data_IF_426798062720
#
_entry.id   IF_426798062720
#
_cell.length_a   1.000
_cell.length_b   1.000
_cell.length_c   1.000
_cell.angle_alpha   90.00
_cell.angle_beta   90.00
_cell.angle_gamma   90.00
#
_symmetry.space_group_name_H-M   'P 1'
#
loop_
_entity.id
_entity.type
_entity.pdbx_description
1 polymer ?
#
# COMPACT_ATOMS: atom_id res chain seq x y z
N UNK A 1 39.09 47.49 -28.22
CA UNK A 1 38.01 46.97 -27.39
C UNK A 1 37.61 45.53 -27.85
N UNK A 2 38.02 44.70 -27.04
CA UNK A 2 37.66 43.29 -27.00
C UNK A 2 36.44 43.17 -25.83
N UNK A 3 35.37 41.84 -25.73
CA UNK A 3 36.16 40.71 -26.21
C UNK A 3 35.12 39.84 -27.25
N UNK A 4 35.36 38.28 -27.64
CA UNK A 4 34.24 37.57 -28.29
C UNK A 4 35.56 36.37 -28.97
N UNK A 5 35.15 35.38 -28.39
CA UNK A 5 35.05 33.89 -28.38
C UNK A 5 35.91 33.02 -29.76
N UNK A 6 36.89 31.91 -29.24
CA UNK A 6 36.84 30.96 -30.13
C UNK A 6 38.21 30.32 -30.89
N UNK A 7 38.58 29.23 -30.60
CA UNK A 7 39.41 28.35 -31.72
C UNK A 7 39.21 26.95 -31.16
N UNK A 8 38.22 26.10 -31.68
CA UNK A 8 39.12 25.27 -33.42
C UNK A 8 39.93 24.09 -33.16
N UNK A 9 39.47 23.13 -33.49
CA UNK A 9 40.06 21.64 -33.71
C UNK A 9 41.16 21.32 -34.05
N UNK A 10 41.58 19.89 -33.94
CA UNK A 10 42.12 18.94 -34.45
C UNK A 10 43.67 18.77 -34.65
N UNK A 11 44.73 17.92 -34.26
CA UNK A 11 46.23 17.96 -35.19
C UNK A 11 46.32 16.33 -34.43
N UNK A 12 46.21 15.56 -35.46
CA UNK A 12 46.73 13.99 -35.70
C UNK A 12 48.32 14.13 -35.86
N UNK A 13 49.15 14.12 -35.22
CA UNK A 13 51.14 13.26 -35.91
C UNK A 13 51.38 12.49 -35.47
N UNK A 14 51.98 11.54 -36.91
CA UNK A 14 52.39 10.18 -36.68
C UNK A 14 53.03 9.72 -36.19
N UNK A 15 54.11 8.67 -35.03
CA UNK A 15 54.94 8.66 -34.73
C UNK A 15 55.64 7.33 -34.19
N UNK A 16 56.07 6.33 -35.70
CA UNK A 16 56.34 5.27 -35.03
C UNK A 16 57.67 5.14 -34.75
N UNK A 17 57.38 3.85 -33.39
CA UNK A 17 58.92 3.84 -32.62
C UNK A 17 58.80 2.39 -31.84
N UNK A 18 59.17 1.09 -32.68
CA UNK A 18 59.20 0.10 -31.97
C UNK A 18 60.14 -0.37 -30.97
N UNK A 19 60.09 -0.88 -29.72
CA UNK A 19 60.80 -2.59 -29.17
C UNK A 19 60.50 -2.70 -28.23
N UNK A 20 60.30 -3.94 -27.66
CA UNK A 20 60.72 -4.93 -26.38
C UNK A 20 59.52 -5.00 -25.28
N UNK A 21 58.50 -6.54 -25.72
CA UNK A 21 57.85 -6.80 -24.46
C UNK A 21 59.33 -7.58 -22.81
N UNK A 22 58.70 -8.10 -22.00
CA UNK A 22 57.66 -8.74 -21.56
C UNK A 22 56.78 -8.88 -20.53
N UNK A 23 55.71 -9.89 -20.83
CA UNK A 23 55.57 -11.05 -20.02
C UNK A 23 54.12 -10.33 -18.41
N UNK A 24 53.19 -10.39 -18.62
CA UNK A 24 52.10 -11.55 -18.05
C UNK A 24 51.23 -11.78 -18.00
N UNK A 25 50.18 -13.13 -18.65
CA UNK A 25 48.94 -13.68 -18.09
C UNK A 25 47.92 -12.77 -18.50
N UNK A 26 46.69 -13.54 -19.31
CA UNK A 26 46.63 -14.82 -19.33
C UNK A 26 45.43 -15.12 -18.90
N UNK A 27 44.09 -15.16 -19.31
CA UNK A 27 43.48 -15.84 -19.61
C UNK A 27 41.71 -16.11 -19.56
N UNK A 28 41.33 -15.90 -20.50
CA UNK A 28 39.86 -15.65 -21.17
C UNK A 28 39.36 -17.19 -20.82
N UNK A 29 37.87 -16.97 -20.17
CA UNK A 29 37.19 -18.12 -20.03
C UNK A 29 36.51 -18.86 -21.30
N UNK A 30 36.67 -20.22 -21.59
CA UNK A 30 35.64 -20.34 -22.52
C UNK A 30 34.54 -21.27 -21.88
N UNK A 31 33.18 -21.21 -22.53
CA UNK A 31 32.17 -21.68 -22.50
C UNK A 31 31.89 -23.14 -22.43
N UNK A 32 31.85 -23.90 -21.14
CA UNK A 32 31.43 -25.72 -21.96
C UNK A 32 29.77 -25.79 -21.93
N UNK A 33 30.34 -26.40 -22.66
CA UNK A 33 28.37 -27.24 -23.17
C UNK A 33 28.34 -28.59 -22.60
N UNK A 34 27.53 -28.79 -21.07
CA UNK A 34 27.86 -30.04 -21.09
C UNK A 34 26.63 -30.55 -21.82
N UNK A 35 26.79 -32.33 -21.99
CA UNK A 35 26.20 -33.43 -22.72
C UNK A 35 26.22 -34.06 -20.95
N UNK A 36 24.81 -34.80 -20.77
CA UNK A 36 24.55 -35.31 -19.83
C UNK A 36 23.29 -36.44 -20.20
N UNK A 37 23.82 -37.30 -20.89
CA UNK A 37 22.46 -38.58 -20.41
C UNK A 37 21.98 -38.81 -19.44
N UNK A 38 20.73 -39.62 -19.53
CA UNK A 38 20.18 -40.11 -18.61
C UNK A 38 19.22 -41.37 -19.02
N UNK A 39 19.43 -42.39 -18.66
CA UNK A 39 18.78 -43.63 -19.01
C UNK A 39 17.54 -43.55 -18.18
N UNK A 40 16.62 -44.91 -19.08
CA UNK A 40 15.27 -45.26 -18.26
C UNK A 40 15.27 -45.80 -16.94
N UNK A 41 14.21 -45.07 -16.35
CA UNK A 41 13.24 -45.87 -15.24
C UNK A 41 12.20 -46.28 -15.85
N UNK A 42 12.15 -47.62 -15.47
CA UNK A 42 10.16 -48.31 -15.80
C UNK A 42 9.65 -48.56 -14.32
N UNK A 43 8.42 -48.60 -14.32
CA UNK A 43 7.81 -48.54 -13.02
C UNK A 43 7.56 -50.18 -12.51
N UNK A 44 6.99 -49.98 -11.37
CA UNK A 44 7.03 -51.10 -10.43
C UNK A 44 6.09 -50.79 -9.05
N UNK A 45 5.41 -51.64 -9.41
CA UNK A 45 4.14 -52.08 -8.29
C UNK A 45 3.97 -51.98 -6.76
N UNK A 46 3.03 -51.52 -5.91
CA UNK A 46 2.41 -52.31 -5.12
C UNK A 46 3.35 -52.61 -3.59
N UNK A 47 3.59 -52.25 -2.63
CA UNK A 47 3.51 -52.45 -1.16
C UNK A 47 2.63 -52.21 -0.38
N UNK A 48 1.70 -52.65 0.21
CA UNK A 48 0.73 -52.87 1.53
C UNK A 48 1.00 -53.27 2.73
N UNK A 49 1.37 -51.97 3.43
CA UNK A 49 1.60 -52.92 5.10
C UNK A 49 0.79 -51.71 6.11
N UNK A 50 -0.27 -52.64 6.73
CA UNK A 50 -1.51 -51.97 7.77
C UNK A 50 -0.44 -52.35 8.75
N UNK A 51 -0.19 -51.40 9.99
CA UNK A 51 -0.08 -50.92 11.45
C UNK A 51 -1.40 -50.47 12.19
N UNK A 52 -1.31 -51.35 12.82
CA UNK A 52 -2.30 -51.44 14.12
C UNK A 52 -2.73 -49.88 14.87
N UNK A 53 -4.42 -50.22 15.11
CA UNK A 53 -4.11 -48.62 16.17
C UNK A 53 -3.91 -49.57 17.67
N UNK A 54 -3.36 -48.75 18.09
CA UNK A 54 -2.83 -49.15 19.73
C UNK A 54 -3.95 -48.09 20.14
N UNK A 55 -5.14 -48.94 20.98
CA UNK A 55 -6.02 -48.68 21.89
C UNK A 55 -5.39 -47.80 23.29
N UNK A 56 -5.32 -46.62 23.67
CA UNK A 56 -5.15 -46.09 25.01
C UNK A 56 -6.50 -45.38 25.35
N UNK A 57 -6.47 -45.99 26.70
CA UNK A 57 -7.38 -46.00 27.43
C UNK A 57 -7.52 -44.81 27.93
N UNK A 58 -8.73 -43.92 28.37
CA UNK A 58 -8.82 -42.54 29.13
C UNK A 58 -8.23 -42.73 30.41
N UNK A 59 -8.01 -42.00 31.44
CA UNK A 59 -8.00 -42.15 33.00
C UNK A 59 -8.81 -40.49 32.89
N UNK A 60 -9.39 -40.23 34.11
CA UNK A 60 -10.23 -38.88 34.49
C UNK A 60 -9.38 -38.95 35.59
N UNK A 61 -9.22 -37.47 36.01
CA UNK A 61 -8.58 -37.18 37.94
C UNK A 61 -7.70 -36.08 37.63
N UNK A 62 -7.76 -34.83 38.08
CA UNK A 62 -8.45 -34.35 39.05
C UNK A 62 -8.46 -33.04 39.04
N UNK A 63 -9.54 -32.36 39.46
CA UNK A 63 -9.58 -30.81 40.16
C UNK A 63 -9.05 -30.49 41.42
N UNK A 64 -8.38 -29.02 41.30
CA UNK A 64 -7.57 -28.40 42.75
C UNK A 64 -7.74 -27.34 42.36
N UNK A 65 -9.11 -26.49 43.00
CA UNK A 65 -9.48 -25.21 43.55
C UNK A 65 -9.20 -24.75 44.86
N UNK A 66 -8.33 -23.76 44.70
CA UNK A 66 -8.64 -23.04 46.07
C UNK A 66 -7.74 -23.19 47.31
N UNK A 67 -6.26 -22.31 47.62
CA UNK A 67 -6.57 -21.24 49.05
C UNK A 67 -6.64 -20.32 49.52
N UNK A 68 -7.39 -19.71 50.23
CA UNK A 68 -7.59 -18.51 50.57
C UNK A 68 -6.71 -17.96 51.27
N UNK A 69 -6.09 -16.35 51.73
CA UNK A 69 -5.83 -16.32 52.86
C UNK A 69 -6.35 -14.60 52.54
N UNK A 70 -6.65 -14.07 53.66
CA UNK A 70 -7.24 -12.39 53.76
C UNK A 70 -6.67 -12.11 55.34
N UNK A 71 -7.03 -11.05 55.99
CA UNK A 71 -6.19 -10.08 55.09
C UNK A 71 -5.62 -8.80 56.58
N UNK A 72 -4.59 -8.64 56.18
CA UNK A 72 -4.23 -7.21 57.80
C UNK A 72 -3.70 -6.06 57.15
N UNK A 73 -4.28 -4.85 57.15
CA UNK A 73 -3.70 -3.40 58.40
C UNK A 73 -3.00 -2.68 57.39
N UNK A 74 -3.82 -0.98 56.81
CA UNK A 74 -2.88 -0.33 56.21
C UNK A 74 -2.26 0.51 57.02
N UNK A 75 -1.32 1.23 56.87
CA UNK A 75 -1.78 2.77 57.19
C UNK A 75 -1.55 3.85 56.48
N UNK A 76 -2.27 5.01 56.52
CA UNK A 76 -2.51 6.31 55.79
C UNK A 76 -1.69 7.19 55.47
N UNK A 77 -1.88 8.01 54.56
CA UNK A 77 -1.19 9.27 54.21
C UNK A 77 0.27 9.31 53.33
N UNK A 78 0.20 10.42 52.20
CA UNK A 78 -1.10 11.23 51.79
C UNK A 78 -0.20 11.88 50.56
N UNK A 79 -0.78 12.31 49.56
CA UNK A 79 -0.50 13.17 48.84
C UNK A 79 -1.10 13.54 47.40
N UNK A 80 -2.51 13.94 47.47
CA UNK A 80 -3.32 14.37 46.50
C UNK A 80 -2.48 15.11 45.25
N UNK A 81 -2.15 14.55 44.56
CA UNK A 81 -2.22 14.89 43.15
C UNK A 81 -3.36 14.61 41.97
N UNK A 82 -4.41 15.56 42.51
CA UNK A 82 -5.46 16.01 41.99
C UNK A 82 -5.50 15.47 40.08
N UNK A 83 -5.42 14.31 39.57
CA UNK A 83 -5.80 14.37 38.07
C UNK A 83 -6.95 14.81 37.61
N UNK A 84 -7.36 16.19 37.11
CA UNK A 84 -8.39 16.52 36.16
C UNK A 84 -9.18 15.43 35.47
N UNK A 85 -10.18 15.38 35.86
CA UNK A 85 -10.88 14.29 34.91
C UNK A 85 -11.14 14.79 33.56
N UNK A 86 -10.50 14.22 32.39
CA UNK A 86 -10.49 14.44 30.92
C UNK A 86 -12.06 15.04 30.89
N UNK A 87 -12.35 16.32 30.02
CA UNK A 87 -13.46 16.84 29.88
C UNK A 87 -14.17 15.88 28.83
N UNK A 88 -15.50 15.76 29.60
CA UNK A 88 -16.45 14.81 29.32
C UNK A 88 -17.20 15.43 27.92
N UNK A 89 -16.65 15.32 26.25
CA UNK A 89 -17.41 15.88 25.09
C UNK A 89 -18.62 15.31 25.18
N UNK A 90 -19.61 15.46 26.17
CA UNK A 90 -21.22 15.63 26.08
C UNK A 90 -21.25 16.89 25.44
N UNK A 91 -20.71 17.39 24.76
CA UNK A 91 -21.42 18.24 23.41
C UNK A 91 -22.26 17.91 22.70
N UNK A 92 -23.37 18.03 23.10
CA UNK A 92 -24.73 18.42 22.33
C UNK A 92 -24.18 19.69 20.98
N UNK A 93 -24.60 18.55 20.02
CA UNK A 93 -25.04 19.33 18.28
C UNK A 93 -24.54 20.47 18.27
N UNK A 94 -24.07 21.21 18.26
CA UNK A 94 -23.86 23.11 18.55
C UNK A 94 -25.05 23.01 16.78
N UNK A 95 -25.90 23.42 17.16
CA UNK A 95 -27.27 23.92 15.63
C UNK A 95 -25.97 24.88 15.29
N UNK A 96 -25.90 24.76 13.43
CA UNK A 96 -25.19 25.96 12.92
C UNK A 96 -25.66 26.90 12.97
N UNK A 97 -25.08 28.05 13.77
CA UNK A 97 -25.76 29.13 14.00
C UNK A 97 -25.72 30.33 12.76
N UNK A 98 -26.80 30.64 12.21
CA UNK A 98 -27.35 31.23 11.29
C UNK A 98 -27.13 32.79 10.95
N UNK A 99 -26.38 33.29 10.65
CA UNK A 99 -25.79 33.90 10.49
C UNK A 99 -26.50 34.49 8.76
N UNK A 100 -27.64 35.37 8.65
CA UNK A 100 -28.44 35.81 7.45
C UNK A 100 -27.56 36.75 6.69
N UNK A 101 -27.90 36.32 5.44
CA UNK A 101 -27.63 36.90 4.83
C UNK A 101 -28.48 36.40 3.47
N UNK A 102 -29.74 36.33 2.86
CA UNK A 102 -30.36 35.90 2.09
C UNK A 102 -29.75 34.82 0.69
N UNK A 103 -30.04 33.65 0.67
CA UNK A 103 -29.63 33.10 -0.29
C UNK A 103 -29.63 31.63 -0.21
N UNK A 104 -29.72 30.68 -1.29
CA UNK A 104 -29.70 29.30 -0.97
C UNK A 104 -28.41 28.88 -0.99
N UNK A 105 -28.10 27.54 -0.27
CA UNK A 105 -26.60 27.25 0.26
C UNK A 105 -26.32 25.78 -0.44
N UNK A 106 -25.50 25.71 -0.25
CA UNK A 106 -24.82 24.28 -0.55
C UNK A 106 -23.74 23.78 0.20
N UNK A 107 -23.73 22.23 0.01
CA UNK A 107 -22.63 21.40 1.17
C UNK A 107 -22.08 20.57 0.15
N UNK A 108 -20.62 20.11 0.61
CA UNK A 108 -20.37 18.92 0.32
C UNK A 108 -18.97 18.36 0.66
N UNK A 109 -18.27 17.70 0.42
CA UNK A 109 -16.96 17.45 0.15
C UNK A 109 -16.09 17.05 -0.90
N UNK A 110 -14.91 17.48 -0.49
CA UNK A 110 -13.83 17.20 -1.28
C UNK A 110 -12.82 16.35 -0.41
N UNK A 111 -12.57 15.32 -1.72
CA UNK A 111 -11.91 14.15 -1.36
C UNK A 111 -10.73 13.67 -2.15
N UNK A 112 -9.44 12.85 -1.75
CA UNK A 112 -8.98 12.30 -2.77
C UNK A 112 -9.34 11.10 -3.58
N UNK A 113 -8.72 10.84 -4.34
CA UNK A 113 -9.23 9.40 -5.59
C UNK A 113 -9.93 8.20 -3.91
N UNK A 114 -8.61 8.25 -3.58
CA UNK A 114 -8.99 6.96 -2.40
C UNK A 114 -9.88 7.38 -1.27
N UNK A 115 -10.72 8.50 -1.27
CA UNK A 115 -11.16 8.63 0.03
C UNK A 115 -11.14 9.61 1.05
N UNK A 116 -9.78 9.58 0.81
CA UNK A 116 -9.31 10.51 2.03
C UNK A 116 -9.64 12.51 1.81
N UNK A 117 -10.21 12.90 3.57
CA UNK A 117 -10.41 14.18 3.32
C UNK A 117 -9.47 15.30 2.33
N UNK A 118 -9.68 15.98 1.53
CA UNK A 118 -9.02 16.96 1.21
C UNK A 118 -8.97 18.55 1.68
N UNK A 119 -8.44 18.77 2.55
CA UNK A 119 -8.35 20.16 3.50
C UNK A 119 -7.83 21.48 2.67
N UNK A 120 -8.40 22.27 2.84
CA UNK A 120 -7.73 23.30 2.07
C UNK A 120 -8.17 23.80 0.30
N UNK A 121 -8.69 22.48 -0.25
CA UNK A 121 -9.64 22.84 -1.41
C UNK A 121 -10.20 24.04 -1.69
N UNK A 122 -9.84 24.82 -2.80
CA UNK A 122 -10.64 25.93 -3.04
C UNK A 122 -12.12 25.42 -3.94
N UNK A 123 -13.51 26.03 -3.52
CA UNK A 123 -14.34 25.62 -3.89
C UNK A 123 -15.67 26.59 -4.80
N UNK A 124 -15.06 26.43 -6.00
CA UNK A 124 -16.21 27.73 -6.40
C UNK A 124 -17.32 27.79 -7.01
N UNK A 125 -18.30 28.13 -6.86
CA UNK A 125 -19.50 27.62 -7.78
C UNK A 125 -20.05 29.34 -8.38
N UNK A 126 -19.96 28.60 -9.63
CA UNK A 126 -19.92 29.95 -10.92
C UNK A 126 -21.69 29.85 -11.49
N UNK A 127 -22.32 30.79 -11.00
CA UNK A 127 -23.50 30.73 -11.90
C UNK A 127 -23.30 30.88 -13.24
N UNK A 128 -24.39 30.41 -14.46
CA UNK A 128 -23.96 30.40 -15.77
C UNK A 128 -24.32 31.41 -16.64
N UNK A 129 -25.06 31.99 -16.37
CA UNK A 129 -25.44 33.55 -16.38
C UNK A 129 -24.51 34.66 -16.31
N UNK A 130 -22.80 34.15 -15.36
CA UNK A 130 -22.26 34.94 -14.97
C UNK A 130 -22.75 35.75 -14.08
N UNK A 131 -23.80 35.79 -13.51
CA UNK A 131 -24.30 37.20 -12.10
C UNK A 131 -23.93 36.78 -11.25
N UNK A 132 -23.45 35.34 -10.47
CA UNK A 132 -23.57 35.25 -9.28
C UNK A 132 -21.85 33.88 -9.23
N UNK A 133 -21.52 34.20 -7.82
CA UNK A 133 -19.80 33.14 -7.64
C UNK A 133 -20.16 33.02 -5.97
N UNK A 134 -20.29 32.22 -5.58
CA UNK A 134 -19.57 31.60 -4.23
C UNK A 134 -18.60 30.76 -4.41
N UNK A 135 -17.56 31.21 -2.80
CA UNK A 135 -16.12 30.60 -2.62
C UNK A 135 -16.25 30.15 -1.54
N UNK A 136 -15.37 28.93 -1.19
CA UNK A 136 -15.75 28.51 0.35
C UNK A 136 -14.54 27.58 -0.01
N UNK A 137 -13.65 27.31 0.96
CA UNK A 137 -12.59 26.25 1.09
C UNK A 137 -12.78 25.31 1.98
N UNK A 138 -12.71 24.34 1.70
CA UNK A 138 -12.86 22.45 2.72
C UNK A 138 -12.36 22.52 3.84
N UNK A 139 -12.76 22.01 4.66
CA UNK A 139 -11.98 21.55 5.93
C UNK A 139 -11.33 20.65 6.03
N UNK A 140 -10.89 20.65 7.77
CA UNK A 140 -10.01 19.06 8.11
C UNK A 140 -10.36 17.47 7.30
N UNK A 141 -11.75 17.73 7.76
CA UNK A 141 -12.97 16.76 7.43
C UNK A 141 -13.13 16.49 5.54
N UNK A 142 -12.43 17.62 5.21
CA UNK A 142 -12.36 17.98 3.62
C UNK A 142 -13.98 18.42 3.17
N UNK A 143 -15.07 18.95 3.99
CA UNK A 143 -16.30 19.28 4.19
C UNK A 143 -16.28 21.01 3.72
N UNK A 144 -17.04 21.22 3.02
CA UNK A 144 -17.36 22.68 2.26
C UNK A 144 -18.73 23.19 2.71
N UNK A 145 -19.22 24.58 2.52
CA UNK A 145 -20.09 25.31 2.47
C UNK A 145 -20.12 26.39 1.54
N UNK A 146 -21.31 26.61 0.35
CA UNK A 146 -21.16 27.68 0.15
C UNK A 146 -22.14 28.47 0.58
N UNK A 147 -22.05 29.91 0.32
CA UNK A 147 -23.16 30.52 0.41
C UNK A 147 -23.03 32.13 0.65
N UNK A 148 -23.66 32.46 -0.33
CA UNK A 148 -24.99 32.52 -0.44
C UNK A 148 -25.02 31.94 -2.07
N UNK A 149 -25.78 31.68 -2.55
CA UNK A 149 -26.08 31.26 -3.52
C UNK A 149 -27.44 31.73 -4.92
N UNK A 150 -26.94 31.80 -5.81
CA UNK A 150 -28.17 31.83 -6.86
C UNK A 150 -29.17 30.78 -7.40
N UNK A 151 -29.92 30.41 -7.73
CA UNK A 151 -31.03 29.66 -7.80
C UNK A 151 -30.94 29.61 -9.19
N UNK A 152 -30.54 27.85 -9.91
CA UNK A 152 -30.29 27.93 -11.33
C UNK A 152 -29.10 27.37 -12.29
N UNK A 153 -28.47 26.64 -13.22
CA UNK A 153 -27.72 26.32 -13.68
C UNK A 153 -26.37 27.12 -12.88
N UNK A 154 -25.52 26.21 -12.53
CA UNK A 154 -23.75 26.33 -12.22
C UNK A 154 -23.10 25.05 -12.25
N UNK A 155 -21.37 26.05 -12.76
CA UNK A 155 -20.59 25.47 -12.63
C UNK A 155 -19.38 24.99 -11.68
N UNK A 156 -19.95 24.11 -10.63
CA UNK A 156 -18.66 23.95 -9.66
C UNK A 156 -17.13 23.62 -9.51
N UNK A 157 -16.16 24.25 -9.89
CA UNK A 157 -15.12 24.49 -9.71
C UNK A 157 -14.40 23.94 -8.60
N UNK A 158 -13.63 23.05 -8.58
CA UNK A 158 -12.84 22.41 -7.00
C UNK A 158 -10.80 22.18 -7.82
N UNK A 159 -10.41 22.91 -6.69
CA UNK A 159 -9.01 23.07 -7.19
C UNK A 159 -8.36 22.71 -6.08
N UNK A 160 -7.04 22.21 -5.51
CA UNK A 160 -6.19 22.01 -4.41
C UNK A 160 -4.69 21.96 -5.21
N UNK A 161 -4.05 22.16 -4.46
CA UNK A 161 -2.26 22.33 -5.08
C UNK A 161 -1.79 20.60 -4.92
N UNK A 162 -0.99 20.59 -5.99
CA UNK A 162 -0.70 18.89 -6.16
C UNK A 162 -2.05 18.33 -6.84
N UNK A 163 -2.92 18.42 -7.26
CA UNK A 163 -4.09 17.77 -7.47
C UNK A 163 -4.79 18.64 -8.82
N UNK A 164 -5.42 17.46 -9.97
CA UNK A 164 -6.13 18.01 -11.25
C UNK A 164 -7.23 18.93 -10.75
N UNK A 165 -7.40 20.00 -11.19
CA UNK A 165 -8.78 20.35 -10.87
C UNK A 165 -10.23 19.71 -11.28
N UNK A 166 -11.24 20.03 -10.84
CA UNK A 166 -12.75 19.33 -11.66
C UNK A 166 -13.40 20.69 -11.80
N UNK A 167 -14.23 20.33 -12.83
CA UNK A 167 -15.66 21.31 -13.23
C UNK A 167 -16.51 20.10 -13.34
N UNK A 168 -17.69 20.54 -12.53
CA UNK A 168 -18.74 19.64 -12.42
C UNK A 168 -19.89 20.68 -12.93
N UNK A 169 -20.94 20.61 -14.02
CA UNK A 169 -22.06 21.33 -13.94
C UNK A 169 -23.02 20.47 -12.91
N UNK A 170 -23.83 21.70 -12.13
CA UNK A 170 -25.02 21.65 -10.68
C UNK A 170 -25.69 22.96 -11.06
N UNK A 171 -27.41 22.32 -10.77
CA UNK A 171 -28.42 22.95 -10.28
C UNK A 171 -28.86 23.29 -9.25
N UNK A 172 -28.61 24.55 -8.87
CA UNK A 172 -29.01 24.80 -7.54
C UNK A 172 -30.54 25.30 -7.51
N UNK A 173 -31.02 24.39 -7.15
CA UNK A 173 -32.65 24.33 -6.98
C UNK A 173 -33.33 23.52 -5.71
N UNK A 174 -34.52 23.71 -5.43
CA UNK A 174 -35.45 22.36 -4.38
C UNK A 174 -36.67 23.19 -5.33
N UNK A 175 -37.45 21.66 -5.30
CA UNK A 175 -38.80 22.42 -6.41
C UNK A 175 -39.75 22.38 -4.70
N UNK A 176 -39.30 22.30 -3.97
CA UNK A 176 -40.18 22.23 -2.34
C UNK A 176 -39.98 23.58 -1.37
N UNK A 177 -38.97 24.37 -2.21
CA UNK A 177 -38.75 25.68 -1.62
C UNK A 177 -39.51 26.57 -2.08
N UNK A 178 -40.10 27.13 -0.78
CA UNK A 178 -41.07 28.32 -1.48
C UNK A 178 -40.06 29.67 -1.49
N UNK A 179 -39.28 29.43 -1.13
CA UNK A 179 -38.58 31.05 -1.11
C UNK A 179 -36.77 30.62 -0.84
N UNK A 180 -35.67 31.36 -1.85
CA UNK A 180 -34.45 30.77 -2.06
C UNK A 180 -33.24 30.53 -0.82
N UNK A 181 -33.82 31.26 0.44
CA UNK A 181 -33.32 30.43 1.44
C UNK A 181 -33.25 29.45 2.07
N UNK A 182 -34.32 28.48 1.77
CA UNK A 182 -34.92 27.52 2.37
C UNK A 182 -34.40 26.33 1.27
N UNK A 183 -33.52 26.79 0.29
CA UNK A 183 -32.73 25.77 -0.85
C UNK A 183 -31.55 25.36 -0.33
N UNK A 184 -31.47 23.70 0.12
CA UNK A 184 -30.24 23.27 0.49
C UNK A 184 -30.47 22.45 -0.52
N UNK A 185 -28.60 22.64 -1.38
CA UNK A 185 -28.38 21.75 -2.25
C UNK A 185 -27.15 20.91 -1.65
N UNK A 186 -27.26 19.29 -1.68
CA UNK A 186 -26.27 18.62 -1.50
C UNK A 186 -25.14 18.62 -2.76
N UNK A 187 -23.93 19.19 -2.96
CA UNK A 187 -23.43 18.70 -4.01
C UNK A 187 -22.72 17.02 -3.88
N UNK A 188 -22.72 16.49 -2.88
CA UNK A 188 -22.14 15.14 -2.34
C UNK A 188 -20.57 15.41 -2.72
N UNK A 189 -20.11 13.87 -3.05
CA UNK A 189 -18.53 14.30 -2.98
C UNK A 189 -17.83 14.53 -3.93
N UNK A 190 -16.60 15.63 -4.12
CA UNK A 190 -16.18 15.88 -5.31
C UNK A 190 -14.47 14.96 -4.99
N UNK A 191 -14.12 14.20 -6.15
CA UNK A 191 -12.95 13.60 -5.95
C UNK A 191 -11.97 13.70 -6.97
N UNK A 192 -10.97 14.67 -6.38
CA UNK A 192 -9.71 14.81 -7.11
C UNK A 192 -8.55 14.23 -7.16
N UNK A 193 -8.22 14.01 -8.58
CA UNK A 193 -6.68 12.67 -8.66
C UNK A 193 -5.28 13.81 -8.23
N UNK A 194 -4.47 13.28 -7.78
CA UNK A 194 -2.92 13.36 -7.45
C UNK A 194 -2.47 13.71 -9.12
N UNK A 195 -1.88 14.96 -9.04
CA UNK A 195 -0.84 15.44 -10.12
C UNK A 195 0.29 14.61 -10.44
N UNK A 196 0.31 13.74 -11.61
CA UNK A 196 1.87 12.66 -11.45
C UNK A 196 1.41 11.34 -10.72
N UNK A 197 -0.16 11.21 -10.71
CA UNK A 197 -0.72 9.78 -9.93
C UNK A 197 -0.57 8.67 -11.18
N UNK A 198 -0.51 9.01 -12.03
CA UNK A 198 -0.62 8.03 -13.47
C UNK A 198 0.72 7.97 -13.97
N UNK A 199 1.62 8.77 -13.82
CA UNK A 199 2.96 8.42 -14.27
C UNK A 199 4.41 8.28 -13.16
N UNK A 200 5.19 7.52 -13.49
CA UNK A 200 6.08 7.30 -12.54
C UNK A 200 6.99 8.25 -12.42
N UNK A 201 7.91 7.73 -10.88
CA UNK A 201 8.80 8.99 -10.86
C UNK A 201 9.80 9.58 -11.84
N UNK A 202 10.90 10.41 -11.77
CA UNK A 202 11.74 10.57 -12.32
C UNK A 202 13.29 9.35 -12.63
N UNK A 203 13.64 9.11 -13.34
CA UNK A 203 14.85 7.93 -13.90
C UNK A 203 15.40 8.41 -12.35
N UNK A 204 16.00 7.02 -12.03
CA UNK A 204 17.03 6.49 -10.88
C UNK A 204 16.49 5.76 -10.02
N UNK A 205 17.29 5.29 -8.37
CA UNK A 205 17.59 4.40 -7.67
C UNK A 205 16.44 5.03 -6.42
N UNK A 206 15.16 4.29 -6.27
CA UNK A 206 14.41 4.79 -5.09
C UNK A 206 14.73 3.59 -3.72
N UNK A 207 15.07 3.97 -3.07
CA UNK A 207 15.00 3.64 -1.81
C UNK A 207 13.52 3.33 -0.98
N UNK A 208 13.18 1.71 -0.80
CA UNK A 208 11.91 1.80 -0.11
C UNK A 208 12.01 2.24 1.37
N UNK A 209 11.10 3.33 2.22
CA UNK A 209 10.88 3.48 3.10
C UNK A 209 10.49 2.34 4.21
N UNK A 210 10.85 1.51 5.01
CA UNK A 210 10.40 0.58 5.71
C UNK A 210 9.29 1.20 6.49
N UNK A 211 9.48 2.23 7.88
CA UNK A 211 8.96 2.75 8.26
C UNK A 211 7.40 3.71 7.73
N UNK A 212 7.66 3.76 6.64
CA UNK A 212 6.40 4.40 5.85
C UNK A 212 5.84 3.52 4.65
N UNK A 213 5.99 1.91 4.84
CA UNK A 213 5.73 1.13 3.75
C UNK A 213 4.68 0.09 4.68
N UNK A 214 3.42 -0.65 4.35
CA UNK A 214 2.38 -1.10 4.83
C UNK A 214 2.07 -2.33 3.80
N UNK A 215 2.39 -3.77 4.16
CA UNK A 215 2.04 -4.88 3.40
C UNK A 215 1.17 -5.78 4.75
N UNK A 216 0.05 -5.42 3.54
CA UNK A 216 -1.16 -6.28 4.23
C UNK A 216 -1.19 -8.03 3.40
N UNK A 217 -1.67 -9.11 3.96
CA UNK A 217 -2.21 -10.68 3.33
C UNK A 217 -3.12 -10.45 4.20
N UNK A 218 -4.88 -10.44 3.27
CA UNK A 218 -5.65 -11.15 3.59
C UNK A 218 -5.90 -12.63 3.28
N UNK A 219 -6.89 -13.22 3.61
CA UNK A 219 -7.83 -14.98 3.80
C UNK A 219 -9.10 -14.70 4.12
N UNK A 220 -9.75 -15.67 3.65
CA UNK A 220 -11.11 -15.93 3.88
C UNK A 220 -11.09 -17.03 5.10
N UNK A 221 -11.75 -16.75 6.12
CA UNK A 221 -12.16 -18.09 7.01
C UNK A 221 -13.25 -18.60 6.46
N UNK A 222 -13.54 -19.48 6.31
CA UNK A 222 -14.87 -19.76 6.04
C UNK A 222 -15.12 -19.52 5.22
N UNK A 223 -14.57 -18.60 4.26
CA UNK A 223 -15.29 -17.93 2.95
C UNK A 223 -16.77 -16.45 3.78
N UNK A 224 -16.82 -16.62 5.28
CA UNK A 224 -17.70 -15.72 5.78
C UNK A 224 -16.37 -14.26 6.12
N UNK A 225 -15.24 -14.47 6.81
CA UNK A 225 -14.95 -13.07 7.72
C UNK A 225 -13.65 -13.26 6.89
N UNK A 226 -12.89 -11.95 6.62
CA UNK A 226 -11.88 -11.52 6.50
C UNK A 226 -10.59 -12.22 7.83
N UNK A 227 -9.55 -12.41 6.97
CA UNK A 227 -8.17 -12.73 8.14
C UNK A 227 -7.18 -11.84 7.80
N UNK A 228 -6.64 -10.90 8.35
CA UNK A 228 -5.28 -9.95 7.84
C UNK A 228 -4.30 -10.40 8.49
N UNK A 229 -3.60 -10.34 7.95
CA UNK A 229 -1.74 -10.46 8.69
C UNK A 229 -1.08 -9.24 8.22
N UNK A 230 -0.10 -8.73 8.74
CA UNK A 230 0.88 -7.82 8.08
C UNK A 230 1.94 -8.79 8.41
N UNK A 231 3.22 -7.95 7.64
CA UNK A 231 4.52 -7.96 7.32
C UNK A 231 5.57 -7.04 7.44
N UNK A 232 6.47 -6.99 7.83
CA UNK A 232 7.67 -5.76 7.95
C UNK A 232 8.29 -6.02 6.56
N UNK A 233 8.40 -4.96 5.96
CA UNK A 233 9.32 -5.07 4.85
C UNK A 233 10.54 -4.56 4.91
N UNK A 234 11.75 -5.23 5.08
CA UNK A 234 13.38 -4.64 5.99
C UNK A 234 13.82 -3.93 5.11
N UNK A 235 13.47 -4.30 3.60
CA UNK A 235 14.71 -3.54 2.54
C UNK A 235 14.13 -3.71 1.22
N UNK A 236 14.39 -2.84 0.53
CA UNK A 236 13.89 -2.89 -1.25
C UNK A 236 14.48 -1.55 -1.81
N UNK A 237 14.66 -1.82 -3.05
CA UNK A 237 14.86 -0.78 -4.09
C UNK A 237 13.88 -0.67 -5.59
N UNK A 238 13.58 0.43 -5.72
CA UNK A 238 12.79 0.59 -7.03
C UNK A 238 14.02 1.19 -7.93
N UNK A 239 14.19 0.48 -8.93
CA UNK A 239 15.22 1.30 -9.83
C UNK A 239 14.38 1.52 -10.96
N UNK A 240 14.00 3.37 -11.70
CA UNK A 240 12.79 3.60 -12.22
C UNK A 240 13.55 3.67 -13.16
N UNK A 241 13.26 3.38 -14.71
CA UNK A 241 14.44 3.43 -15.84
C UNK A 241 13.97 4.10 -16.75
N UNK A 242 15.26 5.41 -17.42
CA UNK A 242 14.34 6.25 -18.88
C UNK A 242 13.28 5.77 -19.76
N UNK A 243 13.48 4.17 -20.08
CA UNK A 243 12.45 3.53 -20.49
C UNK A 243 11.61 2.30 -19.75
N UNK A 244 10.76 3.02 -19.04
CA UNK A 244 9.86 2.11 -18.09
C UNK A 244 9.81 0.93 -18.27
N UNK A 245 9.92 0.57 -19.51
CA UNK A 245 9.87 -1.05 -19.35
C UNK A 245 11.10 -1.90 -18.83
N UNK A 246 12.14 -1.14 -18.90
CA UNK A 246 12.90 -1.53 -17.97
C UNK A 246 13.58 -1.29 -16.86
N UNK A 247 12.68 -0.64 -16.10
CA UNK A 247 12.25 -0.55 -14.24
C UNK A 247 12.28 -1.71 -13.82
N UNK A 248 12.71 -1.89 -12.53
CA UNK A 248 12.74 -2.96 -11.43
C UNK A 248 12.51 -2.53 -9.95
N UNK A 249 12.34 -3.66 -9.47
CA UNK A 249 12.15 -4.03 -8.04
C UNK A 249 12.62 -5.20 -7.30
N UNK A 250 13.06 -4.51 -5.94
CA UNK A 250 13.51 -6.08 -5.65
C UNK A 250 13.14 -5.95 -3.68
N UNK A 251 12.79 -6.72 -3.07
CA UNK A 251 12.29 -6.66 -2.20
C UNK A 251 12.69 -7.60 -1.19
N UNK A 252 12.77 -7.66 0.32
CA UNK A 252 12.93 -8.47 0.98
C UNK A 252 12.35 -8.15 2.10
N UNK A 253 11.47 -8.77 3.03
CA UNK A 253 10.48 -9.23 3.70
C UNK A 253 10.87 -10.35 5.01
N UNK A 254 10.66 -9.70 6.29
CA UNK A 254 10.69 -10.81 7.43
C UNK A 254 9.84 -11.49 7.63
N UNK A 255 9.88 -13.35 7.02
CA UNK A 255 8.72 -13.49 7.82
C UNK A 255 8.68 -13.80 9.01
N UNK A 256 9.32 -13.90 10.01
CA UNK A 256 9.20 -13.92 11.34
C UNK A 256 7.51 -12.68 11.60
N UNK A 257 8.28 -11.60 11.14
CA UNK A 257 7.63 -10.23 11.37
C UNK A 257 5.57 -10.57 10.72
N UNK A 258 5.44 -11.77 10.56
CA UNK A 258 3.98 -12.18 10.52
C UNK A 258 2.89 -11.92 11.82
N UNK A 259 2.64 -10.70 11.83
CA UNK A 259 0.97 -10.84 12.64
C UNK A 259 -0.37 -10.30 12.49
N UNK A 260 -0.75 -10.98 13.10
CA UNK A 260 -2.51 -10.97 12.60
C UNK A 260 -3.06 -10.73 13.43
N UNK A 261 -2.66 -10.10 14.81
CA UNK A 261 -2.94 -9.80 15.80
C UNK A 261 -3.45 -10.95 16.81
N UNK A 262 -2.70 -12.03 16.56
CA UNK A 262 -3.57 -13.12 17.37
C UNK A 262 -2.28 -13.98 17.28
N UNK A 263 -1.71 -14.04 18.96
CA UNK A 263 -0.23 -14.50 18.81
C UNK A 263 -0.44 -16.00 18.63
N UNK A 264 -0.97 -16.90 19.12
CA UNK A 264 -1.22 -18.28 18.91
C UNK A 264 -1.39 -18.58 17.14
N UNK A 265 -1.83 -17.89 17.03
CA UNK A 265 -1.83 -17.81 15.38
C UNK A 265 -1.10 -17.58 14.46
N UNK A 266 0.00 -16.34 14.77
CA UNK A 266 1.27 -15.79 14.12
C UNK A 266 2.40 -17.02 14.78
N UNK A 267 2.71 -17.74 15.92
CA UNK A 267 2.96 -19.25 16.28
C UNK A 267 2.83 -19.96 14.97
N UNK A 268 1.68 -20.31 14.97
CA UNK A 268 1.04 -21.31 13.94
C UNK A 268 1.46 -20.54 12.67
N UNK A 269 1.34 -19.45 11.97
CA UNK A 269 1.95 -19.14 10.48
C UNK A 269 3.47 -19.12 10.58
N UNK A 270 4.35 -19.11 11.36
CA UNK A 270 5.57 -18.66 11.50
C UNK A 270 6.54 -20.41 11.70
N UNK A 271 5.44 -21.53 11.93
CA UNK A 271 5.82 -23.19 11.49
C UNK A 271 6.06 -23.71 10.11
N UNK A 272 6.35 -24.78 9.85
CA UNK A 272 6.37 -25.40 9.38
C UNK A 272 5.68 -25.58 8.19
N UNK A 273 3.96 -25.76 9.10
CA UNK A 273 2.73 -25.78 8.28
C UNK A 273 2.29 -24.76 7.22
N UNK A 274 3.75 -23.21 7.16
CA UNK A 274 2.97 -21.96 6.48
C UNK A 274 3.98 -21.63 6.40
N UNK A 275 4.56 -20.68 7.06
CA UNK A 275 6.04 -19.80 5.98
C UNK A 275 7.64 -20.93 6.49
N UNK A 276 7.45 -21.78 7.55
CA UNK A 276 8.33 -21.62 8.05
C UNK A 276 9.96 -21.40 8.24
N UNK A 277 9.73 -20.47 9.14
CA UNK A 277 10.67 -19.04 9.32
C UNK A 277 12.08 -19.70 9.64
N UNK A 278 12.21 -20.97 10.34
CA UNK A 278 13.72 -21.59 11.03
C UNK A 278 14.09 -21.96 9.50
N UNK A 279 13.38 -22.57 8.09
CA UNK A 279 14.29 -22.79 7.19
C UNK A 279 14.27 -21.98 5.60
N UNK A 280 13.19 -20.79 5.84
CA UNK A 280 12.60 -19.91 5.29
C UNK A 280 12.58 -18.58 5.75
N UNK A 281 13.80 -17.76 6.32
CA UNK A 281 13.19 -16.90 7.17
C UNK A 281 12.71 -14.92 6.35
N UNK A 282 13.23 -15.34 5.27
CA UNK A 282 13.33 -14.10 3.97
C UNK A 282 11.84 -14.83 2.77
N UNK A 283 11.27 -13.96 2.76
CA UNK A 283 10.13 -13.69 1.56
C UNK A 283 11.13 -12.91 0.64
N UNK A 284 11.44 -12.74 -0.20
CA UNK A 284 11.93 -11.83 -1.63
C UNK A 284 11.28 -11.52 -2.44
N UNK A 285 10.55 -10.78 -3.04
CA UNK A 285 10.40 -10.33 -4.45
C UNK A 285 11.83 -10.05 -5.23
N UNK A 286 10.94 -10.40 -6.73
CA UNK A 286 11.98 -9.83 -7.94
C UNK A 286 10.69 -8.97 -8.67
N UNK A 287 10.98 -8.22 -9.35
CA UNK A 287 9.99 -7.28 -10.62
C UNK A 287 10.92 -6.65 -11.37
N UNK A 288 10.87 -6.94 -12.64
CA UNK A 288 10.59 -6.17 -13.90
C UNK A 288 9.68 -6.10 -15.41
N UNK A 289 10.04 -4.97 -16.21
CA UNK A 289 9.13 -5.58 -17.34
C UNK A 289 8.15 -4.32 -17.57
N UNK A 290 7.90 -3.56 -16.75
CA UNK A 290 7.11 -2.57 -16.29
C UNK A 290 5.62 -2.42 -17.75
N UNK A 291 4.44 -2.25 -17.50
CA UNK A 291 3.99 -2.27 -18.57
C UNK A 291 2.46 -1.41 -18.04
N UNK A 292 2.23 -0.68 -18.76
CA UNK A 292 0.31 -0.04 -18.33
C UNK A 292 -0.71 -0.63 -18.34
N UNK A 293 -1.23 -0.65 -17.68
CA UNK A 293 -2.31 -1.43 -17.28
C UNK A 293 -3.57 -1.40 -18.30
N UNK A 294 -3.98 0.14 -18.83
CA UNK A 294 -4.92 0.24 -19.63
C UNK A 294 -5.88 1.46 -18.94
N UNK A 295 -6.07 1.10 -17.43
CA UNK A 295 -6.45 1.70 -16.58
C UNK A 295 -5.82 3.02 -15.50
N UNK A 296 -4.60 3.25 -16.08
CA UNK A 296 -4.07 4.60 -15.23
C UNK A 296 -3.23 4.24 -14.29
N UNK A 297 -3.12 2.59 -14.75
CA UNK A 297 -1.94 2.23 -13.55
C UNK A 297 -0.88 1.77 -14.74
N UNK A 298 -0.34 0.66 -13.56
CA UNK A 298 1.00 -0.33 -14.45
C UNK A 298 0.91 -1.73 -13.57
N UNK A 299 1.46 -2.81 -14.58
CA UNK A 299 1.78 -3.81 -14.14
C UNK A 299 3.11 -4.26 -14.24
N UNK A 300 3.57 -4.70 -12.94
CA UNK A 300 4.94 -5.12 -12.68
C UNK A 300 4.65 -6.84 -12.48
N UNK A 301 5.45 -7.31 -13.45
CA UNK A 301 5.70 -8.83 -13.86
C UNK A 301 6.65 -9.38 -12.84
N UNK A 302 6.78 -10.14 -11.82
CA UNK A 302 7.84 -10.19 -10.55
C UNK A 302 7.41 -11.39 -10.48
N UNK A 303 8.40 -12.49 -9.48
CA UNK A 303 8.95 -13.41 -8.87
C UNK A 303 8.51 -13.35 -7.31
N UNK A 304 8.11 -14.05 -6.57
CA UNK A 304 7.92 -14.51 -5.68
C UNK A 304 8.53 -15.32 -5.29
N UNK A 305 9.70 -15.70 -4.09
CA UNK A 305 10.21 -16.47 -3.37
C UNK A 305 9.42 -16.64 -1.82
N UNK A 306 8.58 -17.33 -1.43
CA UNK A 306 7.86 -17.86 -0.42
C UNK A 306 7.65 -18.83 0.10
N UNK A 307 8.00 -19.40 1.46
CA UNK A 307 8.35 -20.51 1.69
C UNK A 307 9.20 -21.75 1.02
N UNK A 308 10.29 -21.56 0.46
CA UNK A 308 11.36 -21.89 -0.60
C UNK A 308 10.96 -22.00 -1.93
N UNK A 309 9.45 -21.71 -2.40
CA UNK A 309 9.17 -21.58 -3.42
C UNK A 309 8.90 -20.64 -4.23
N UNK A 310 9.54 -20.52 -5.47
CA UNK A 310 9.13 -19.45 -6.90
C UNK A 310 8.52 -19.10 -7.21
N UNK A 311 7.49 -18.38 -7.62
CA UNK A 311 6.34 -18.59 -8.56
C UNK A 311 6.34 -17.09 -9.09
N UNK A 312 5.68 -16.78 -10.24
CA UNK A 312 5.10 -15.39 -10.69
C UNK A 312 3.87 -15.22 -10.61
N UNK A 313 4.08 -13.48 -9.62
CA UNK A 313 2.97 -12.76 -9.06
C UNK A 313 3.44 -11.69 -9.64
N UNK A 314 2.47 -11.32 -10.41
CA UNK A 314 2.65 -9.66 -10.91
C UNK A 314 1.82 -8.95 -9.59
N UNK A 315 2.15 -8.03 -10.18
CA UNK A 315 1.80 -6.40 -8.63
C UNK A 315 1.21 -5.48 -10.09
N UNK A 316 -0.19 -4.88 -9.99
CA UNK A 316 -0.82 -4.39 -9.85
C UNK A 316 -0.85 -2.94 -9.46
N UNK A 317 0.15 -1.99 -9.86
CA UNK A 317 0.42 -0.56 -8.94
C UNK A 317 0.01 0.72 -9.77
N UNK A 318 0.18 1.96 -8.70
CA UNK A 318 -0.13 2.66 -9.49
C UNK A 318 0.99 4.27 -8.36
N UNK A 319 1.14 4.73 -9.34
CA UNK A 319 1.77 5.50 -8.28
C UNK A 319 0.70 6.91 -7.70
N UNK A 320 1.08 6.99 -6.41
CA UNK A 320 -0.15 8.06 -5.49
C UNK A 320 0.71 9.57 -5.45
N UNK A 321 1.79 9.80 -6.14
CA UNK A 321 2.28 10.64 -6.38
C UNK A 321 3.76 11.16 -5.73
N UNK A 322 4.22 12.20 -6.45
CA UNK A 322 6.30 12.63 -5.64
C UNK A 322 5.85 13.57 -4.85
N UNK A 323 7.16 14.06 -4.05
CA UNK A 323 6.89 15.05 -3.73
C UNK A 323 8.31 15.56 -3.29
N UNK A 324 8.56 16.67 -2.85
CA UNK A 324 10.12 16.75 -2.01
C UNK A 324 9.89 16.56 0.04
N UNK A 325 10.68 16.03 0.50
CA UNK A 325 10.31 15.76 1.84
C UNK A 325 10.88 16.92 2.92
N UNK A 326 10.70 16.91 4.25
CA UNK A 326 11.19 17.74 4.76
C UNK A 326 12.20 17.60 5.37
N UNK A 327 13.43 17.12 4.82
CA UNK A 327 14.41 16.78 4.79
C UNK A 327 15.63 17.34 3.33
N UNK A 328 15.06 17.47 2.67
CA UNK A 328 15.36 18.32 1.30
C UNK A 328 14.84 16.77 0.16
N UNK A 329 15.32 15.60 0.29
CA UNK A 329 14.89 14.64 -0.23
C UNK A 329 13.95 14.96 -1.43
N UNK A 330 13.65 13.51 -2.33
CA UNK A 330 12.44 13.34 -2.65
C UNK A 330 11.78 12.04 -2.74
N UNK A 331 10.64 11.59 -2.32
CA UNK A 331 9.66 10.93 -2.16
C UNK A 331 8.70 10.51 -3.21
N UNK A 332 8.78 9.45 -3.30
CA UNK A 332 7.23 8.96 -4.54
C UNK A 332 6.46 7.88 -3.20
N UNK A 333 5.25 7.46 -3.52
CA UNK A 333 4.28 6.92 -3.06
C UNK A 333 3.45 5.89 -4.03
N UNK A 334 3.74 4.83 -3.80
CA UNK A 334 2.93 3.53 -4.30
C UNK A 334 1.73 2.86 -3.68
N UNK A 335 0.69 2.34 -4.29
CA UNK A 335 0.19 1.87 -4.21
C UNK A 335 0.25 0.53 -4.83
N UNK A 336 0.07 -0.89 -4.28
CA UNK A 336 0.51 -2.11 -5.09
C UNK A 336 -0.38 -3.19 -4.85
N UNK A 337 -1.11 -4.19 -5.31
CA UNK A 337 -1.69 -5.22 -5.16
C UNK A 337 -1.61 -6.76 -6.02
N UNK A 338 -1.74 -6.98 -5.26
CA UNK A 338 -1.26 -8.74 -5.71
C UNK A 338 -2.58 -10.02 -5.24
N UNK A 339 -2.89 -10.91 -6.15
CA UNK A 339 -3.77 -12.07 -5.71
C UNK A 339 -2.64 -13.30 -5.90
N UNK A 340 -2.71 -14.24 -4.50
CA UNK A 340 -2.10 -15.54 -5.32
C UNK A 340 -2.84 -16.82 -4.13
N UNK A 341 -2.40 -18.00 -4.68
CA UNK A 341 -2.46 -19.31 -3.82
C UNK A 341 -1.65 -19.50 -2.83
N UNK A 342 -1.94 -19.87 -1.46
CA UNK A 342 -1.34 -20.64 -0.59
C UNK A 342 -0.68 -22.03 -1.06
N UNK A 343 -1.38 -22.40 -1.65
CA UNK A 343 -0.93 -24.05 -2.14
C UNK A 343 0.21 -23.97 -3.05
N UNK A 344 -0.05 -22.51 -3.86
CA UNK A 344 1.39 -22.42 -5.11
C UNK A 344 2.51 -22.90 -4.32
N UNK A 345 2.70 -22.25 -2.59
CA UNK A 345 4.20 -22.53 -2.09
C UNK A 345 3.91 -22.95 -1.01
N UNK A 346 3.42 -24.70 -1.16
CA UNK A 346 3.67 -25.39 -0.46
C UNK A 346 2.95 -25.20 0.92
N UNK A 347 2.27 -23.94 0.91
CA UNK A 347 1.61 -24.14 2.34
C UNK A 347 0.15 -24.44 2.15
N UNK A 348 0.18 -26.06 2.30
CA UNK A 348 -1.20 -26.55 2.51
C UNK A 348 -2.09 -26.96 3.19
N UNK A 349 -1.80 -26.68 4.84
CA UNK A 349 -2.48 -26.95 5.70
C UNK A 349 -4.07 -26.48 5.41
N UNK A 350 -4.53 -27.13 6.10
CA UNK A 350 -5.75 -27.07 6.55
C UNK A 350 -6.31 -28.32 7.11
N UNK A 351 -7.36 -27.50 8.13
CA UNK A 351 -8.56 -28.21 8.72
C UNK A 351 -9.82 -28.51 8.06
N UNK A 352 -10.21 -29.51 7.76
CA UNK A 352 -11.15 -30.00 7.13
C UNK A 352 -12.31 -29.79 8.03
N UNK A 353 -13.43 -28.64 7.80
CA UNK A 353 -14.81 -28.54 8.46
C UNK A 353 -16.13 -29.37 7.75
N UNK A 354 -16.62 -30.07 8.12
CA UNK A 354 -17.98 -30.98 7.75
C UNK A 354 -17.73 -31.11 6.32
N UNK A 355 -18.67 -31.27 4.81
CA UNK A 355 -18.82 -31.40 4.04
C UNK A 355 -18.04 -30.85 2.83
N UNK A 356 -16.38 -30.98 3.40
CA UNK A 356 -15.24 -30.46 2.40
C UNK A 356 -14.76 -29.06 2.46
N UNK A 357 -15.35 -28.52 3.07
CA UNK A 357 -15.19 -26.74 3.07
C UNK A 357 -13.76 -26.58 3.84
N UNK A 358 -13.27 -25.59 3.23
CA UNK A 358 -11.86 -25.14 3.75
C UNK A 358 -11.92 -24.54 5.24
N UNK A 359 -11.62 -24.56 5.98
CA UNK A 359 -11.27 -23.73 7.31
C UNK A 359 -11.07 -22.11 6.50
N UNK A 360 -9.48 -22.41 5.91
CA UNK A 360 -9.35 -20.51 4.93
C UNK A 360 -8.88 -21.10 4.01
N UNK A 361 -9.66 -20.18 3.15
CA UNK A 361 -9.74 -19.89 2.13
C UNK A 361 -8.22 -19.81 1.24
N UNK A 362 -7.76 -20.27 0.27
CA UNK A 362 -6.76 -20.82 -0.47
C UNK A 362 -5.81 -19.67 -1.26
N UNK A 363 -6.62 -18.29 -1.59
CA UNK A 363 -6.72 -17.32 -2.11
C UNK A 363 -6.25 -16.11 -1.27
N UNK A 364 -4.78 -15.72 -1.40
CA UNK A 364 -4.83 -14.70 -0.39
C UNK A 364 -4.43 -13.01 -1.24
N UNK A 365 -4.97 -11.96 -0.67
CA UNK A 365 -5.31 -10.46 -1.41
C UNK A 365 -4.02 -9.66 -0.79
N UNK A 366 -3.01 -9.47 -1.49
CA UNK A 366 -2.29 -8.49 -0.97
C UNK A 366 -2.02 -7.55 -1.43
N UNK A 367 -2.23 -6.84 -0.21
CA UNK A 367 -2.25 -4.91 -0.46
C UNK A 367 -1.10 -4.50 -0.54
N UNK A 368 -0.74 -3.41 -0.66
CA UNK A 368 0.61 -2.55 -0.65
C UNK A 368 0.32 -1.14 -0.60
N UNK A 369 0.94 -0.31 0.52
CA UNK A 369 1.06 0.96 0.25
C UNK A 369 2.61 1.66 0.56
N UNK A 370 2.92 1.91 -0.04
CA UNK A 370 4.81 2.17 0.03
C UNK A 370 4.85 3.40 -0.19
N UNK A 371 5.65 3.83 0.92
CA UNK A 371 7.10 5.27 0.15
C UNK A 371 8.39 4.66 -0.11
N UNK A 372 8.72 5.61 -1.38
CA UNK A 372 10.26 5.27 -0.95
C UNK A 372 11.17 6.92 -1.30
N UNK A 373 12.72 7.04 -1.14
CA UNK A 373 13.35 7.93 -0.77
C UNK A 373 13.88 7.80 -2.25
N UNK A 374 14.28 9.31 -2.71
CA UNK A 374 15.21 8.81 -4.17
C UNK A 374 16.76 8.84 -3.14
N UNK A 375 17.87 8.02 -3.75
CA UNK A 375 18.95 8.08 -3.42
C UNK A 375 19.77 9.22 -4.52
N UNK A 376 20.52 9.91 -3.95
CA UNK A 376 21.36 11.21 -4.49
C UNK A 376 22.04 10.92 -5.47
#
# INVERSE_FOLDING_TARGET
MQPGCGYREAGEHQGRGRDRHPHRDGGRWRRGRCRGRADDVRAGAAGRAAVRLGRHRARRGEAAELSTADPLGAPTSGSDLQLSPAPQDGGARAPFREGGSGGARAHGSVLTRDGWPLPGASVTLLATDGTGSARSTSGSDGRFVLTPLELGPATLLVACAGHEPQARSVVVHDPRASRPEEVVVDLGEVRLTRVGAAELPAPGRWVIDPDHTSLVATAHHLGLSAVTGRLSVVEGAIEVAEVFTGSSVQVRIDAASVDSGVARRDEHLRSADFLDVEHHPWITYEGRGLLPDGAGGWQLDGQLTLNGTVRAVPLRLRCTGTGTDPWGGARVAFQASAQLSRDDFAMKWNQAFGLGVAVFGTTLRITIDLEAVREA
#
